data_IF_816038426697
#
_entry.id   IF_816038426697
#
_cell.length_a   1.000
_cell.length_b   1.000
_cell.length_c   1.000
_cell.angle_alpha   90.00
_cell.angle_beta   90.00
_cell.angle_gamma   90.00
#
_symmetry.space_group_name_H-M   'P 1'
#
loop_
_entity.id
_entity.type
_entity.pdbx_description
1 polymer ?
#
# COMPACT_ATOMS: atom_id res chain seq x y z
N UNK A 1 -4.76 -40.92 3.73
CA UNK A 1 -4.77 -39.91 4.80
C UNK A 1 -5.45 -38.46 4.25
N UNK A 2 -6.36 -38.11 3.91
CA UNK A 2 -6.36 -36.63 3.30
C UNK A 2 -6.20 -35.76 4.68
N UNK A 3 -5.13 -34.77 4.02
CA UNK A 3 -4.70 -33.58 4.71
C UNK A 3 -5.60 -32.66 4.56
N UNK A 4 -6.11 -32.38 6.32
CA UNK A 4 -6.71 -30.66 5.39
C UNK A 4 -5.94 -29.82 5.33
N UNK A 5 -6.31 -29.04 4.27
CA UNK A 5 -5.86 -27.59 3.94
C UNK A 5 -5.32 -26.95 5.10
N UNK A 6 -3.94 -25.98 5.22
CA UNK A 6 -3.53 -25.49 6.09
C UNK A 6 -4.68 -24.10 6.53
N UNK A 7 -5.07 -23.87 7.53
CA UNK A 7 -5.79 -23.14 8.14
C UNK A 7 -5.49 -22.09 7.68
N UNK A 8 -6.31 -20.92 7.50
CA UNK A 8 -6.07 -19.40 7.18
C UNK A 8 -5.73 -18.77 8.14
N UNK A 9 -4.53 -17.50 7.93
CA UNK A 9 -4.50 -17.09 9.29
C UNK A 9 -6.12 -15.92 9.39
N UNK A 10 -5.84 -15.65 11.02
CA UNK A 10 -6.90 -15.19 11.49
C UNK A 10 -6.81 -13.39 11.09
N UNK A 11 -7.83 -13.16 11.31
CA UNK A 11 -8.38 -11.90 10.96
C UNK A 11 -7.94 -10.53 11.75
N UNK A 12 -7.62 -10.82 12.80
CA UNK A 12 -6.56 -9.62 13.70
C UNK A 12 -5.30 -10.02 13.27
N UNK A 13 -4.95 -11.05 12.91
CA UNK A 13 -3.75 -11.02 12.29
C UNK A 13 -3.25 -10.28 10.86
N UNK A 14 -4.36 -10.36 10.39
CA UNK A 14 -3.98 -9.77 8.70
C UNK A 14 -4.41 -8.23 9.00
N UNK A 15 -5.18 -8.19 9.82
CA UNK A 15 -5.29 -6.71 9.56
C UNK A 15 -4.80 -5.88 10.44
N UNK A 16 -3.39 -6.26 11.46
CA UNK A 16 -2.54 -5.90 11.98
C UNK A 16 -1.69 -5.79 11.24
N UNK A 17 -1.25 -6.76 10.48
CA UNK A 17 -0.38 -6.56 9.38
C UNK A 17 -0.58 -5.33 8.13
N UNK A 18 -1.74 -5.32 8.31
CA UNK A 18 -2.45 -4.57 7.25
C UNK A 18 -2.09 -2.90 7.72
N UNK A 19 -2.50 -2.74 8.80
CA UNK A 19 -2.15 -1.27 9.50
C UNK A 19 -0.61 -0.87 9.80
N UNK A 20 -0.03 -2.26 10.30
CA UNK A 20 1.63 -1.88 10.84
C UNK A 20 2.38 -0.97 9.00
N UNK A 21 1.99 -2.51 7.83
CA UNK A 21 2.46 -1.69 6.60
C UNK A 21 1.86 -0.25 6.52
N UNK A 22 0.78 -0.13 6.72
CA UNK A 22 0.69 1.39 6.22
C UNK A 22 0.63 2.49 7.18
N UNK A 23 1.33 2.03 8.26
CA UNK A 23 1.93 3.33 9.49
C UNK A 23 3.41 3.19 9.07
N UNK A 24 3.77 2.53 8.92
CA UNK A 24 5.10 2.24 8.16
C UNK A 24 5.92 2.86 7.35
N UNK A 25 4.99 2.31 6.28
CA UNK A 25 4.86 3.24 4.66
C UNK A 25 4.67 4.74 4.74
N UNK A 26 3.76 4.84 5.58
CA UNK A 26 3.26 6.28 5.73
C UNK A 26 4.36 7.58 6.65
N UNK A 27 5.07 6.33 7.61
CA UNK A 27 6.30 7.39 7.84
C UNK A 27 7.63 7.84 7.03
N UNK A 28 7.82 6.98 6.33
CA UNK A 28 8.93 7.43 5.61
C UNK A 28 8.40 8.16 4.18
N UNK A 29 6.93 8.01 3.91
CA UNK A 29 6.69 9.26 2.71
C UNK A 29 6.53 10.31 2.81
N UNK A 30 5.77 10.27 4.78
CA UNK A 30 5.42 11.47 5.22
C UNK A 30 6.64 12.61 5.15
N UNK A 31 7.45 11.66 6.01
CA UNK A 31 9.33 12.08 6.09
C UNK A 31 9.52 12.43 4.85
N UNK A 32 9.70 11.70 3.66
CA UNK A 32 10.42 12.46 2.23
C UNK A 32 9.71 13.71 1.90
N UNK A 33 8.53 13.57 1.96
CA UNK A 33 7.36 14.98 1.76
C UNK A 33 8.22 15.92 2.66
N UNK A 34 7.88 16.31 4.15
CA UNK A 34 8.19 17.08 4.85
C UNK A 34 9.66 17.35 4.78
N UNK A 35 10.65 16.72 3.84
CA UNK A 35 11.67 17.09 4.05
C UNK A 35 12.33 17.65 1.99
N UNK A 36 10.84 18.00 1.97
CA UNK A 36 11.16 18.38 -0.06
C UNK A 36 11.63 17.53 -1.01
N UNK A 37 11.67 16.49 -0.79
CA UNK A 37 12.57 15.55 -1.25
C UNK A 37 11.73 14.47 -2.47
N UNK A 38 10.23 14.48 -1.92
CA UNK A 38 9.47 14.10 -2.58
C UNK A 38 8.57 14.64 -3.68
N UNK A 39 8.84 14.73 -5.18
CA UNK A 39 7.92 15.32 -6.20
C UNK A 39 6.69 15.16 -6.47
N UNK A 40 5.75 14.26 -5.08
CA UNK A 40 4.35 14.72 -4.98
C UNK A 40 4.43 16.33 -5.01
N UNK A 41 2.99 16.78 -5.55
CA UNK A 41 2.30 17.95 -4.63
C UNK A 41 2.08 17.73 -3.50
N UNK A 42 1.32 16.42 -3.66
CA UNK A 42 0.59 16.05 -1.63
C UNK A 42 0.92 14.67 -1.85
N UNK A 43 0.32 13.85 -0.87
CA UNK A 43 -0.14 12.78 -0.73
C UNK A 43 -0.85 12.73 -1.56
N UNK A 44 -0.96 11.04 -2.24
CA UNK A 44 -1.44 10.60 -3.24
C UNK A 44 -2.87 10.16 -3.24
N UNK A 45 -3.42 9.69 -1.57
CA UNK A 45 -3.88 9.52 -0.87
C UNK A 45 -5.15 10.45 -0.54
N UNK A 46 -4.61 11.71 -0.21
CA UNK A 46 -4.99 12.59 0.11
C UNK A 46 -5.85 13.27 -1.02
N UNK A 47 -4.79 13.81 -2.00
CA UNK A 47 -5.50 14.05 -3.95
C UNK A 47 -6.59 13.51 -3.71
N UNK A 48 -6.61 12.09 -4.01
CA UNK A 48 -7.97 11.21 -4.09
C UNK A 48 -8.93 11.60 -2.97
N UNK A 49 -9.08 11.57 -1.82
CA UNK A 49 -9.93 11.55 -0.87
C UNK A 49 -10.57 13.29 -1.16
N UNK A 50 -9.59 14.66 -2.03
CA UNK A 50 -10.17 15.45 -2.32
C UNK A 50 -11.03 15.47 -3.41
N UNK A 51 -10.19 14.75 -4.53
CA UNK A 51 -11.42 14.65 -5.52
C UNK A 51 -12.64 13.65 -5.37
N UNK A 52 -12.47 12.89 -4.45
CA UNK A 52 -13.94 12.32 -4.05
C UNK A 52 -15.12 12.93 -3.11
N UNK A 53 -14.74 13.83 -2.49
CA UNK A 53 -15.33 15.10 -1.83
C UNK A 53 -15.56 16.05 -2.13
N UNK A 54 -14.91 16.27 -3.37
CA UNK A 54 -14.97 17.92 -4.06
C UNK A 54 -14.61 19.05 -3.12
N UNK A 55 -13.36 18.71 -2.16
CA UNK A 55 -13.21 19.68 -1.33
C UNK A 55 -11.85 19.50 -0.91
N UNK A 56 -11.40 20.66 -0.33
CA UNK A 56 -9.46 20.41 0.13
C UNK A 56 -9.75 19.70 2.17
N UNK A 57 -9.18 18.99 2.13
CA UNK A 57 -9.06 18.08 3.62
C UNK A 57 -7.92 17.96 4.26
N UNK A 58 -7.88 17.94 5.75
CA UNK A 58 -6.67 17.57 6.52
C UNK A 58 -5.98 16.66 6.03
N UNK A 59 -4.33 16.54 6.15
CA UNK A 59 -4.09 15.06 5.74
C UNK A 59 -4.31 13.97 6.36
N UNK A 60 -4.73 14.10 7.91
CA UNK A 60 -4.93 12.50 8.86
C UNK A 60 -6.17 12.41 7.70
N UNK A 61 -7.57 12.62 6.94
CA UNK A 61 -7.91 12.04 5.90
C UNK A 61 -7.57 11.49 4.96
N UNK A 62 -6.37 11.54 4.38
CA UNK A 62 -5.50 11.19 3.79
C UNK A 62 -4.88 9.79 4.14
N UNK A 63 -4.42 9.95 5.22
CA UNK A 63 -3.82 8.86 6.06
C UNK A 63 -5.32 7.70 6.11
N UNK A 64 -6.17 8.05 6.62
CA UNK A 64 -6.96 6.74 6.72
C UNK A 64 -7.60 6.46 5.20
N UNK A 65 -7.54 6.63 4.27
CA UNK A 65 -7.85 6.45 2.77
C UNK A 65 -6.72 5.57 2.62
N UNK A 66 -5.39 5.99 3.10
CA UNK A 66 -4.08 5.14 2.71
C UNK A 66 -4.31 4.18 3.12
N UNK A 67 -4.83 4.01 4.78
CA UNK A 67 -4.67 2.79 5.70
C UNK A 67 -5.95 1.79 5.33
N UNK A 68 -6.66 2.54 5.24
CA UNK A 68 -7.76 1.32 4.56
C UNK A 68 -7.62 0.59 3.34
N UNK A 69 -7.28 1.82 2.37
CA UNK A 69 -6.65 0.88 1.09
C UNK A 69 -5.18 -0.14 1.07
N UNK A 70 -4.29 0.17 2.18
CA UNK A 70 -3.19 -1.02 2.29
C UNK A 70 -3.60 -1.79 3.23
N UNK A 71 -4.77 -1.53 4.22
CA UNK A 71 -4.84 -2.90 5.03
C UNK A 71 -5.86 -3.80 4.05
N UNK A 72 -7.00 -3.63 3.30
CA UNK A 72 -7.43 -4.09 2.51
C UNK A 72 -6.88 -5.10 1.27
N UNK A 73 -5.65 -4.33 0.87
CA UNK A 73 -4.50 -5.22 0.02
C UNK A 73 -3.63 -6.37 1.14
N UNK A 74 -3.46 -5.90 2.28
CA UNK A 74 -2.59 -7.00 2.95
C UNK A 74 -3.66 -7.70 3.44
N UNK A 75 -4.74 -7.55 3.57
CA UNK A 75 -5.52 -9.16 4.36
C UNK A 75 -6.07 -9.59 3.08
N UNK A 76 -6.32 -9.35 1.71
CA UNK A 76 -5.95 -10.20 0.72
C UNK A 76 -5.35 -11.14 0.50
N UNK A 77 -3.54 -10.37 0.32
CA UNK A 77 -2.64 -10.96 0.50
C UNK A 77 -2.50 -12.19 1.28
N UNK A 78 -2.52 -11.73 3.07
CA UNK A 78 -1.98 -12.81 4.12
C UNK A 78 -3.62 -13.57 3.90
N UNK A 79 -4.88 -13.95 3.79
CA UNK A 79 -5.63 -14.87 3.71
C UNK A 79 -5.64 -15.66 2.27
N UNK A 80 -5.84 -14.46 1.35
CA UNK A 80 -6.21 -15.31 -0.03
C UNK A 80 -5.25 -16.03 -0.73
N UNK A 81 -3.92 -15.25 -0.51
CA UNK A 81 -2.88 -15.67 -1.70
C UNK A 81 -2.06 -16.99 -1.39
N UNK A 82 -2.44 -18.08 -2.21
CA UNK A 82 -2.26 -19.40 -2.35
C UNK A 82 -0.45 -19.36 -2.06
N UNK A 83 0.28 -18.77 -2.42
CA UNK A 83 1.96 -18.77 -1.86
C UNK A 83 2.01 -17.35 -1.41
N UNK A 84 2.83 -16.96 -0.60
CA UNK A 84 2.72 -16.35 0.31
C UNK A 84 4.60 -15.53 0.63
N UNK A 85 4.67 -15.16 -0.20
CA UNK A 85 6.61 -15.28 -1.09
C UNK A 85 7.11 -14.09 -0.96
N UNK A 86 8.30 -13.88 -1.25
CA UNK A 86 8.74 -12.50 -1.47
C UNK A 86 7.84 -12.04 -2.78
N UNK A 87 8.21 -12.75 -4.22
CA UNK A 87 7.93 -12.89 -5.34
C UNK A 87 6.41 -12.40 -5.42
N UNK A 88 5.41 -13.09 -4.79
CA UNK A 88 4.09 -12.87 -4.81
C UNK A 88 3.64 -11.51 -3.65
N UNK A 89 4.73 -10.99 -2.91
CA UNK A 89 4.26 -9.56 -2.06
C UNK A 89 4.86 -8.83 -3.13
N UNK A 90 5.98 -8.95 -4.04
CA UNK A 90 6.18 -7.50 -4.90
C UNK A 90 5.38 -7.77 -6.24
N UNK A 91 4.92 -9.30 -6.50
CA UNK A 91 3.89 -9.17 -7.89
C UNK A 91 2.61 -8.03 -7.00
N UNK A 92 2.20 -8.16 -6.06
CA UNK A 92 1.05 -7.42 -5.75
C UNK A 92 1.45 -6.26 -5.60
N UNK A 93 2.69 -5.44 -5.13
CA UNK A 93 2.85 -4.64 -5.19
C UNK A 93 3.24 -3.66 -6.38
N UNK A 94 3.44 -4.42 -7.51
CA UNK A 94 3.44 -4.38 -8.89
C UNK A 94 2.09 -3.62 -9.65
N UNK A 95 1.35 -4.76 -8.94
CA UNK A 95 0.01 -4.74 -9.95
C UNK A 95 -0.50 -3.39 -9.19
N UNK A 96 -0.14 -2.67 -8.06
CA UNK A 96 -1.14 -1.80 -7.15
C UNK A 96 0.00 -0.77 -7.92
N UNK A 97 0.70 -0.89 -8.56
CA UNK A 97 2.03 0.37 -8.86
C UNK A 97 1.46 0.83 -10.34
N UNK A 98 0.76 -0.03 -10.64
CA UNK A 98 0.22 -0.07 -11.98
C UNK A 98 -0.93 0.64 -12.11
N UNK A 99 -1.55 0.36 -10.92
CA UNK A 99 -3.11 0.91 -10.47
C UNK A 99 -3.17 2.51 -10.73
N UNK A 100 -2.06 2.40 -9.58
CA UNK A 100 -1.73 4.23 -9.02
C UNK A 100 -1.48 5.17 -10.67
N UNK A 101 -0.36 4.27 -11.54
CA UNK A 101 -0.07 4.73 -12.28
C UNK A 101 -1.52 5.45 -13.95
N UNK A 102 -2.03 4.12 -13.55
CA UNK A 102 -3.35 4.04 -14.65
C UNK A 102 -4.58 4.92 -14.14
N UNK A 103 -4.62 4.57 -12.95
CA UNK A 103 -5.97 4.79 -12.40
C UNK A 103 -6.11 6.33 -11.42
N UNK A 104 -5.24 6.13 -10.59
CA UNK A 104 -5.41 6.94 -9.54
C UNK A 104 -4.90 8.25 -9.78
N UNK A 105 -3.67 8.31 -10.44
CA UNK A 105 -3.28 9.61 -11.56
C UNK A 105 -4.04 10.58 -12.29
N UNK A 106 -4.40 9.29 -13.06
CA UNK A 106 -5.59 10.09 -14.04
C UNK A 106 -6.70 10.78 -13.11
N UNK A 107 -7.13 10.10 -12.34
CA UNK A 107 -8.63 10.10 -11.39
C UNK A 107 -8.39 11.55 -10.62
N UNK A 108 -6.92 12.42 -10.17
CA UNK A 108 -7.00 12.86 -9.38
C UNK A 108 -6.15 14.23 -9.93
N UNK A 109 -6.19 13.82 -11.55
CA UNK A 109 -5.51 15.65 -12.42
C UNK A 109 -4.31 15.12 -12.79
N UNK A 110 -3.68 13.77 -12.08
CA UNK A 110 -1.72 14.09 -12.23
C UNK A 110 -1.57 13.35 -13.85
N UNK A 111 -2.84 13.40 -14.80
CA UNK A 111 -2.50 12.44 -15.49
C UNK A 111 -1.78 10.95 -15.97
N UNK A 112 -1.85 10.41 -17.12
CA UNK A 112 -1.53 9.12 -17.25
C UNK A 112 0.32 9.24 -16.67
N UNK A 113 0.62 7.71 -15.55
CA UNK A 113 1.38 7.79 -15.09
C UNK A 113 2.14 8.87 -14.37
N UNK A 114 1.64 10.11 -13.82
CA UNK A 114 2.06 11.40 -13.14
C UNK A 114 2.09 12.67 -14.25
N UNK A 115 2.20 11.82 -15.37
CA UNK A 115 2.93 13.03 -16.27
C UNK A 115 2.26 14.50 -16.60
N UNK A 116 1.60 14.85 -16.48
CA UNK A 116 1.01 15.93 -15.79
C UNK A 116 1.96 16.65 -14.69
N UNK A 117 2.12 16.16 -14.10
CA UNK A 117 3.27 17.15 -12.85
C UNK A 117 4.67 16.33 -13.55
N UNK A 118 5.27 15.08 -13.37
CA UNK A 118 6.33 15.26 -14.32
C UNK A 118 6.83 13.67 -14.21
N UNK A 119 7.78 13.14 -15.18
CA UNK A 119 7.73 11.98 -14.86
C UNK A 119 8.89 11.07 -14.26
N UNK A 120 9.20 12.11 -13.17
CA UNK A 120 9.70 11.55 -11.31
C UNK A 120 8.23 11.65 -10.81
N UNK A 121 7.38 11.23 -10.87
CA UNK A 121 6.27 10.45 -10.32
C UNK A 121 6.31 9.02 -10.31
N UNK A 122 6.41 8.62 -11.72
CA UNK A 122 7.14 7.39 -12.15
C UNK A 122 7.68 6.69 -11.13
N UNK A 123 8.80 6.93 -10.79
CA UNK A 123 9.88 6.13 -9.81
C UNK A 123 9.80 6.44 -8.07
N UNK A 124 9.32 7.60 -8.12
CA UNK A 124 8.50 8.02 -7.20
C UNK A 124 7.83 7.36 -6.66
N UNK A 125 6.16 7.16 -7.11
CA UNK A 125 5.35 6.27 -6.83
C UNK A 125 5.51 4.59 -6.66
N UNK A 126 6.92 3.99 -6.77
CA UNK A 126 7.25 3.22 -7.44
C UNK A 126 8.04 2.72 -6.16
N UNK A 127 8.24 3.84 -5.32
CA UNK A 127 9.16 3.58 -3.81
C UNK A 127 8.13 3.11 -2.35
N UNK A 128 6.76 4.00 -2.58
CA UNK A 128 5.53 3.64 -1.25
C UNK A 128 5.51 1.66 -2.08
N UNK A 129 5.41 1.48 -3.24
CA UNK A 129 4.76 0.01 -3.24
C UNK A 129 5.93 -1.06 -3.07
N UNK A 130 6.68 -0.78 -3.58
CA UNK A 130 8.22 -1.82 -2.98
C UNK A 130 8.14 -1.45 -1.86
N UNK A 131 8.45 -0.46 -0.61
CA UNK A 131 7.90 -0.88 0.85
C UNK A 131 6.79 -1.54 1.24
N UNK A 132 6.14 -1.39 0.85
CA UNK A 132 4.48 -2.06 0.83
C UNK A 132 4.88 -3.62 0.44
N UNK A 133 5.39 -4.25 -0.66
CA UNK A 133 5.56 -5.20 -0.73
C UNK A 133 6.61 -6.23 -0.18
N UNK A 134 8.15 -5.27 0.37
CA UNK A 134 8.91 -5.87 1.45
C UNK A 134 8.32 -5.79 2.58
N UNK A 135 7.53 -5.14 3.44
CA UNK A 135 6.81 -4.99 4.81
C UNK A 135 5.85 -6.11 4.96
N UNK A 136 5.20 -6.01 3.54
CA UNK A 136 3.82 -7.25 4.06
C UNK A 136 4.47 -8.59 3.59
N UNK A 137 5.74 -8.75 3.23
CA UNK A 137 6.25 -10.07 3.30
C UNK A 137 6.92 -10.41 4.12
N UNK A 138 7.32 -9.25 5.11
CA UNK A 138 8.28 -9.38 5.88
C UNK A 138 7.74 -9.82 7.11
N UNK A 139 6.55 -8.86 7.31
CA UNK A 139 5.48 -9.24 8.39
C UNK A 139 5.23 -10.43 8.56
N UNK A 140 4.14 -11.34 7.29
CA UNK A 140 3.38 -12.34 6.99
C UNK A 140 4.57 -13.14 7.59
N UNK A 141 5.73 -13.09 7.05
CA UNK A 141 7.11 -14.11 7.21
C UNK A 141 7.25 -14.07 8.85
N UNK A 142 7.58 -12.68 9.74
CA UNK A 142 7.82 -12.65 10.69
C UNK A 142 6.35 -13.56 11.45
N UNK A 143 5.55 -13.19 11.49
CA UNK A 143 4.09 -13.52 12.43
C UNK A 143 4.03 -15.41 11.85
N UNK A 144 4.31 -15.80 10.84
CA UNK A 144 4.02 -16.90 10.37
C UNK A 144 4.79 -17.85 11.07
N UNK A 145 6.26 -17.14 11.51
CA UNK A 145 6.91 -18.09 12.21
C UNK A 145 6.56 -18.26 13.56
N UNK A 146 6.33 -17.29 14.37
CA UNK A 146 6.26 -16.80 15.89
C UNK A 146 4.54 -16.93 16.03
N UNK A 147 3.81 -17.17 15.29
CA UNK A 147 2.23 -17.45 15.62
C UNK A 147 2.25 -19.01 15.60
N UNK A 148 2.34 -19.55 16.64
CA UNK A 148 2.06 -21.30 16.95
C UNK A 148 1.03 -21.05 18.12
N UNK A 149 0.14 -21.92 18.49
CA UNK A 149 -1.07 -21.86 18.80
C UNK A 149 -1.90 -21.02 19.74
#
# INVERSE_FOLDING_TARGET
>A
MIQAPPAKPSWPRAIGIGIAVSVLTAIVMVTLLKAGVSPFPKPPSLAFAETLLGRTLPMPVGLLFHTVYVTFWSVVFVRYFPRKNLLTALGLAAVLWVVILVVFFPMVGWGLAGLAIGPKLIPASALPHLLFGLLLWGLDRYFGRHGGP
#
